data_IF_712738606758
#
_entry.id   IF_712738606758
#
_cell.length_a   1.000
_cell.length_b   1.000
_cell.length_c   1.000
_cell.angle_alpha   90.00
_cell.angle_beta   90.00
_cell.angle_gamma   90.00
#
_symmetry.space_group_name_H-M   'P 1'
#
loop_
_entity.id
_entity.type
_entity.pdbx_description
1 polymer ?
#
# COMPACT_ATOMS: atom_id res chain seq x y z
N UNK A 1 -1.37 23.75 61.36
CA UNK A 1 0.15 23.17 60.94
C UNK A 1 -0.64 22.77 59.23
N UNK A 2 -0.14 23.23 57.95
CA UNK A 2 -0.60 23.16 56.45
C UNK A 2 0.66 23.41 55.95
N UNK A 3 0.11 22.95 54.63
CA UNK A 3 1.14 23.03 53.74
C UNK A 3 1.77 20.99 53.17
N UNK A 4 1.77 20.70 52.00
CA UNK A 4 0.46 20.88 50.58
C UNK A 4 0.50 20.04 50.14
N UNK A 5 -0.65 19.41 49.56
CA UNK A 5 0.21 17.99 48.67
C UNK A 5 -0.05 18.45 47.46
N UNK A 6 1.22 18.15 47.05
CA UNK A 6 1.53 17.94 45.50
C UNK A 6 0.69 16.98 44.82
N UNK A 7 -0.28 17.36 43.85
CA UNK A 7 -0.62 16.63 43.30
C UNK A 7 -0.38 16.72 41.44
N UNK A 8 0.89 15.66 40.84
CA UNK A 8 1.74 15.68 39.70
C UNK A 8 0.36 15.35 38.91
N UNK A 9 -0.51 16.33 37.69
CA UNK A 9 -0.73 15.72 36.81
C UNK A 9 -0.15 15.52 35.79
N UNK A 10 0.52 14.10 35.38
CA UNK A 10 1.05 13.41 33.80
C UNK A 10 -0.29 13.31 32.59
N UNK A 11 0.40 14.66 32.34
CA UNK A 11 -0.13 14.86 30.63
C UNK A 11 0.30 13.47 29.92
N UNK A 12 -0.62 13.17 29.55
CA UNK A 12 -0.19 12.16 28.24
C UNK A 12 -0.96 12.66 27.26
N UNK A 13 0.84 13.19 26.40
CA UNK A 13 0.86 13.84 25.06
C UNK A 13 0.32 12.69 24.38
N UNK A 14 -0.96 12.17 23.31
CA UNK A 14 -1.08 11.14 22.51
C UNK A 14 -0.79 11.99 21.17
N UNK A 15 0.24 11.66 21.06
CA UNK A 15 1.09 12.11 19.66
C UNK A 15 0.25 10.83 18.54
N UNK A 16 -0.78 12.26 18.24
CA UNK A 16 -1.41 11.09 16.74
C UNK A 16 -0.35 11.12 16.08
N UNK A 17 0.12 10.08 15.13
CA UNK A 17 0.50 9.66 14.56
C UNK A 17 -0.02 10.12 12.92
N UNK A 18 0.62 11.94 12.69
CA UNK A 18 -0.01 12.58 11.51
C UNK A 18 0.81 11.48 10.14
N UNK A 19 -0.03 10.71 9.76
CA UNK A 19 0.32 9.99 7.86
C UNK A 19 1.10 11.55 7.43
N UNK A 20 1.91 11.98 7.16
CA UNK A 20 2.37 12.34 6.07
C UNK A 20 1.63 12.09 4.80
N UNK A 21 1.43 12.95 3.54
CA UNK A 21 0.49 13.46 2.44
C UNK A 21 1.42 12.47 1.57
N UNK A 22 1.37 11.74 0.35
CA UNK A 22 1.89 11.41 -0.51
C UNK A 22 2.13 12.77 -1.18
N UNK A 23 3.53 12.70 -1.89
CA UNK A 23 3.91 14.14 -3.08
C UNK A 23 3.96 13.56 -3.85
N UNK A 24 2.98 13.98 -5.00
CA UNK A 24 2.51 13.82 -6.62
C UNK A 24 3.89 14.36 -7.29
N UNK A 25 4.62 13.01 -8.19
CA UNK A 25 5.65 13.11 -8.95
C UNK A 25 4.83 13.22 -10.52
N UNK A 26 3.61 13.03 -10.38
CA UNK A 26 3.68 13.54 -11.91
C UNK A 26 2.38 12.50 -12.31
N UNK A 27 2.04 11.36 -13.58
CA UNK A 27 1.32 10.66 -14.15
C UNK A 27 1.59 9.90 -15.53
N UNK A 28 1.47 8.89 -15.47
CA UNK A 28 2.19 8.01 -16.43
C UNK A 28 1.20 7.05 -16.34
N UNK A 29 0.52 6.97 -18.49
CA UNK A 29 -0.14 6.18 -18.65
C UNK A 29 -1.36 5.31 -17.76
N UNK A 30 -2.14 6.18 -17.20
CA UNK A 30 -3.03 5.78 -16.54
C UNK A 30 -3.18 5.52 -15.10
N UNK A 31 -1.46 5.96 -14.52
CA UNK A 31 -1.42 5.81 -13.00
C UNK A 31 -0.20 7.32 -12.45
N UNK A 32 -0.88 7.89 -11.38
CA UNK A 32 -0.34 8.60 -10.56
C UNK A 32 0.93 8.03 -10.40
N UNK A 33 2.15 8.88 -10.47
CA UNK A 33 3.87 8.86 -9.91
C UNK A 33 3.69 9.41 -8.09
N UNK A 34 3.74 8.78 -7.13
CA UNK A 34 3.80 9.28 -6.16
C UNK A 34 4.65 8.98 -5.41
N UNK A 35 5.66 9.58 -4.06
CA UNK A 35 6.15 9.69 -2.85
C UNK A 35 5.76 9.55 -1.44
N UNK A 36 5.71 8.62 -0.93
CA UNK A 36 5.69 8.61 0.41
C UNK A 36 6.59 8.42 1.57
N UNK A 37 6.68 9.78 1.82
CA UNK A 37 7.29 10.52 2.90
C UNK A 37 7.90 9.22 4.43
N UNK A 38 6.70 8.62 4.35
CA UNK A 38 6.58 7.73 5.74
C UNK A 38 6.97 6.33 5.44
N UNK A 39 7.25 6.11 3.89
CA UNK A 39 7.95 4.85 3.88
C UNK A 39 9.54 5.48 3.05
N UNK A 40 10.07 6.06 3.67
CA UNK A 40 11.63 6.76 3.60
C UNK A 40 11.48 7.40 2.35
N UNK A 41 10.85 8.36 1.61
CA UNK A 41 10.81 8.76 0.32
C UNK A 41 10.81 7.34 -0.61
N UNK A 42 9.57 6.37 -0.69
CA UNK A 42 9.62 5.29 -1.51
C UNK A 42 8.76 5.82 -2.59
N UNK A 43 9.29 5.45 -3.43
CA UNK A 43 8.30 6.07 -5.09
C UNK A 43 7.32 4.92 -5.42
N UNK A 44 6.32 5.21 -5.67
CA UNK A 44 4.62 4.44 -6.17
C UNK A 44 4.02 4.68 -7.38
N UNK A 45 3.71 3.71 -7.87
CA UNK A 45 2.45 4.19 -8.80
C UNK A 45 1.27 3.53 -7.87
N UNK A 46 0.12 5.11 -8.03
CA UNK A 46 -1.27 4.82 -7.37
C UNK A 46 -2.44 4.39 -8.81
N UNK A 47 -3.25 4.40 -8.55
CA UNK A 47 -4.66 4.56 -9.15
C UNK A 47 -5.48 4.13 -8.14
N UNK A 48 -6.64 5.31 -8.64
CA UNK A 48 -8.47 5.03 -7.66
C UNK A 48 -8.94 4.89 -8.73
N UNK A 49 -9.94 3.88 -8.24
CA UNK A 49 -11.12 3.64 -9.18
C UNK A 49 -12.28 3.96 -8.50
N UNK A 50 -13.54 4.24 -9.75
CA UNK A 50 -14.66 4.85 -9.39
C UNK A 50 -15.72 4.01 -7.81
N UNK A 51 -15.12 3.09 -7.52
CA UNK A 51 -15.72 2.22 -6.46
C UNK A 51 -14.58 3.41 -5.21
N UNK A 52 -14.20 4.08 -5.48
CA UNK A 52 -13.23 4.40 -4.52
C UNK A 52 -12.02 3.17 -3.88
N UNK A 53 -11.26 2.27 -4.72
CA UNK A 53 -10.60 1.34 -4.61
C UNK A 53 -9.46 1.92 -5.05
N UNK A 54 -8.30 1.68 -3.86
CA UNK A 54 -7.09 2.01 -4.32
C UNK A 54 -6.09 1.04 -4.41
N UNK A 55 -4.88 1.08 -5.59
CA UNK A 55 -4.19 0.07 -5.63
C UNK A 55 -2.70 0.59 -5.87
N UNK A 56 -1.66 0.66 -4.79
CA UNK A 56 -0.53 0.91 -4.56
C UNK A 56 0.11 -0.38 -4.62
N UNK A 57 1.40 -0.10 -5.84
CA UNK A 57 2.57 -0.73 -5.93
C UNK A 57 4.27 0.44 -6.04
N UNK A 58 4.40 -0.13 -5.11
CA UNK A 58 5.74 1.00 -4.62
C UNK A 58 6.66 0.74 -3.57
N UNK A 59 7.92 0.81 -3.85
CA UNK A 59 9.10 1.32 -2.30
C UNK A 59 9.25 1.24 -1.52
N UNK A 60 9.37 0.50 -0.61
CA UNK A 60 9.27 1.00 0.65
C UNK A 60 10.89 1.29 1.23
N UNK A 61 11.20 2.42 1.12
CA UNK A 61 12.73 2.56 1.37
C UNK A 61 13.64 2.73 2.52
N UNK A 62 12.70 2.51 3.64
CA UNK A 62 13.32 2.25 5.26
C UNK A 62 13.44 0.67 5.28
N UNK A 63 12.57 -0.06 5.06
CA UNK A 63 13.07 -1.89 4.71
C UNK A 63 13.81 -2.61 3.72
N UNK A 64 13.76 -1.59 2.66
CA UNK A 64 14.57 -2.20 1.28
C UNK A 64 13.95 -2.99 0.82
N UNK A 65 12.36 -3.20 0.74
CA UNK A 65 11.29 -4.07 -0.10
C UNK A 65 10.53 -3.43 -1.14
N UNK A 66 9.48 -3.82 -2.05
CA UNK A 66 8.74 -3.37 -2.41
C UNK A 66 7.15 -3.66 -1.59
N UNK A 67 6.28 -3.23 -2.04
CA UNK A 67 5.07 -3.35 -1.32
C UNK A 67 3.63 -3.41 -3.13
N UNK A 68 3.36 -3.94 -2.88
CA UNK A 68 1.45 -4.04 -3.43
C UNK A 68 0.08 -4.22 -1.94
N UNK A 69 -0.27 -3.03 -2.67
CA UNK A 69 -1.21 -2.99 -1.17
C UNK A 69 -2.83 -2.38 -1.88
N UNK A 70 -3.79 -2.75 -1.72
CA UNK A 70 -5.05 -2.18 -2.16
C UNK A 70 -5.82 -2.36 -1.13
N UNK A 71 -6.85 -1.47 -1.09
CA UNK A 71 -7.69 -0.87 -0.31
C UNK A 71 -9.16 -0.77 -0.75
N UNK A 72 -9.85 -1.44 -0.10
CA UNK A 72 -11.27 -1.60 -0.69
C UNK A 72 -11.79 -1.98 0.24
N UNK A 73 -13.13 -2.14 0.18
CA UNK A 73 -14.13 -2.27 1.29
C UNK A 73 -14.87 -3.67 0.81
N UNK A 74 -14.37 -4.52 0.09
CA UNK A 74 -14.57 -6.10 -0.41
C UNK A 74 -13.40 -6.95 0.51
N UNK A 75 -12.31 -6.47 1.33
CA UNK A 75 -12.05 -6.81 2.18
C UNK A 75 -12.56 -7.20 3.72
N UNK A 76 -13.93 -6.79 3.82
CA UNK A 76 -14.27 -6.57 4.84
C UNK A 76 -14.11 -6.32 6.65
N UNK A 77 -13.93 -7.24 7.21
CA UNK A 77 -13.30 -7.05 8.61
C UNK A 77 -11.45 -7.62 8.72
N UNK A 78 -10.52 -6.85 7.49
CA UNK A 78 -9.25 -6.74 8.04
C UNK A 78 -8.98 -5.92 8.93
N UNK A 79 -8.24 -6.02 10.04
CA UNK A 79 -7.31 -5.60 10.92
C UNK A 79 -6.00 -5.15 10.50
N UNK A 80 -5.95 -3.72 11.32
CA UNK A 80 -4.53 -3.38 10.94
C UNK A 80 -3.17 -4.35 11.87
N UNK A 81 -2.48 -4.81 11.24
CA UNK A 81 -1.11 -5.23 11.54
C UNK A 81 -1.29 -6.59 11.69
N UNK A 82 -2.29 -7.44 11.30
CA UNK A 82 -2.66 -8.83 11.14
C UNK A 82 -2.62 -9.50 10.17
N UNK A 83 -1.86 -10.67 9.75
CA UNK A 83 -1.55 -11.41 8.50
C UNK A 83 -3.05 -11.93 8.19
N UNK A 84 -3.13 -11.97 6.88
CA UNK A 84 -3.94 -12.16 6.04
C UNK A 84 -3.39 -13.72 5.00
N UNK A 85 -3.89 -14.95 4.83
CA UNK A 85 -3.79 -15.39 3.57
C UNK A 85 -4.26 -14.92 2.15
N UNK A 86 -3.74 -14.72 1.43
CA UNK A 86 -4.85 -14.00 0.02
C UNK A 86 -4.14 -14.68 -1.09
N UNK A 87 -4.87 -14.25 -2.09
CA UNK A 87 -4.66 -15.13 -3.50
C UNK A 87 -4.66 -13.89 -4.32
N UNK A 88 -4.21 -13.98 -5.45
CA UNK A 88 -4.31 -13.48 -6.52
C UNK A 88 -4.09 -13.67 -7.72
N UNK A 89 -4.42 -13.69 -8.90
CA UNK A 89 -4.62 -14.13 -10.28
C UNK A 89 -4.05 -13.18 -11.41
N UNK A 90 -3.04 -13.55 -12.09
CA UNK A 90 -2.51 -12.48 -12.99
C UNK A 90 -2.71 -13.72 -14.36
N UNK A 91 -3.52 -12.62 -15.30
CA UNK A 91 -3.89 -13.29 -16.44
C UNK A 91 -4.42 -15.01 -16.45
N UNK A 92 -5.01 -14.96 -15.12
CA UNK A 92 -5.65 -16.08 -14.74
C UNK A 92 -4.41 -17.42 -14.49
N UNK A 93 -3.03 -16.77 -14.20
CA UNK A 93 -2.66 -17.89 -13.60
C UNK A 93 -2.29 -17.19 -11.82
N UNK A 94 -2.53 -18.45 -10.89
CA UNK A 94 -2.74 -18.06 -9.38
C UNK A 94 -1.57 -18.10 -8.94
N UNK A 95 -1.47 -16.79 -7.52
CA UNK A 95 -0.39 -17.50 -6.83
C UNK A 95 -1.12 -16.88 -5.04
N UNK A 96 -0.17 -17.39 -4.49
CA UNK A 96 -0.53 -17.18 -2.77
C UNK A 96 0.28 -16.09 -2.30
N UNK A 97 -0.19 -15.38 -1.39
CA UNK A 97 0.37 -14.91 -0.85
C UNK A 97 0.21 -14.25 0.69
N UNK A 98 0.84 -13.46 2.10
CA UNK A 98 0.80 -13.33 3.39
C UNK A 98 0.61 -11.84 2.69
N UNK A 99 -0.66 -11.60 3.21
CA UNK A 99 -0.74 -9.31 3.25
C UNK A 99 -1.07 -9.52 4.52
N UNK A 100 -0.31 -7.91 5.19
CA UNK A 100 -0.62 -7.10 6.43
C UNK A 100 -2.24 -6.43 6.18
N UNK A 101 -2.91 -6.51 6.98
CA UNK A 101 -4.06 -5.48 7.32
C UNK A 101 -3.69 -4.29 7.31
N UNK A 102 -4.08 -3.24 6.81
CA UNK A 102 -4.03 -1.66 7.10
C UNK A 102 -5.38 -1.20 6.38
N UNK A 103 -5.17 0.36 7.22
CA UNK A 103 -6.41 0.92 6.61
C UNK A 103 -5.87 2.41 6.50
N UNK A 104 -6.35 2.27 5.68
CA UNK A 104 -6.36 4.33 4.61
C UNK A 104 -7.29 5.05 4.89
N UNK A 105 -8.00 5.88 5.80
CA UNK A 105 -9.17 6.59 5.79
C UNK A 105 -10.32 5.77 6.03
N UNK A 106 -10.31 4.83 6.67
CA UNK A 106 -11.46 4.02 6.95
C UNK A 106 -11.83 3.35 5.85
N UNK A 107 -10.88 3.11 4.82
CA UNK A 107 -10.69 2.35 3.72
C UNK A 107 -9.53 0.70 4.17
N UNK A 108 -10.74 -0.32 4.54
CA UNK A 108 -9.48 -1.30 4.76
C UNK A 108 -9.23 -1.90 3.34
N UNK A 109 -7.67 -2.66 4.20
CA UNK A 109 -6.60 -2.64 2.90
C UNK A 109 -5.65 -3.79 3.31
N UNK A 110 -5.24 -4.51 2.49
CA UNK A 110 -4.09 -5.40 2.74
C UNK A 110 -2.88 -4.68 1.67
N UNK A 111 -1.56 -5.09 2.66
CA UNK A 111 -0.09 -4.70 1.76
C UNK A 111 0.79 -6.25 1.63
N UNK A 112 1.19 -6.64 0.33
CA UNK A 112 1.99 -7.65 0.71
C UNK A 112 3.60 -6.78 0.26
N UNK A 113 4.34 -7.24 1.53
CA UNK A 113 5.78 -6.82 1.15
C UNK A 113 6.17 -8.02 0.78
N UNK A 114 7.13 -7.86 -0.67
CA UNK A 114 8.38 -8.62 -1.01
C UNK A 114 9.77 -8.23 -1.41
N UNK A 115 10.53 -8.92 -1.02
CA UNK A 115 12.61 -8.68 -1.76
C UNK A 115 12.71 -8.77 -2.73
N UNK A 116 12.21 -10.53 -3.31
CA UNK A 116 11.92 -10.53 -4.81
C UNK A 116 11.19 -9.94 -5.83
N UNK A 117 11.90 -9.49 -6.75
CA UNK A 117 11.50 -8.70 -7.84
C UNK A 117 10.51 -9.53 -9.10
N UNK A 118 10.34 -10.83 -8.65
CA UNK A 118 9.80 -11.24 -9.74
C UNK A 118 8.38 -11.17 -9.29
N UNK A 119 7.80 -10.71 -8.19
CA UNK A 119 6.23 -10.15 -8.31
C UNK A 119 5.99 -9.53 -8.98
N UNK A 120 6.51 -7.88 -9.05
CA UNK A 120 6.53 -6.53 -10.11
C UNK A 120 6.93 -6.88 -11.00
N UNK A 121 7.82 -7.88 -11.88
CA UNK A 121 7.93 -8.16 -12.91
C UNK A 121 7.18 -9.03 -13.56
N UNK A 122 6.11 -10.13 -13.01
CA UNK A 122 4.58 -10.84 -13.07
C UNK A 122 3.57 -9.61 -13.23
N UNK A 123 3.79 -8.62 -12.59
CA UNK A 123 2.67 -7.99 -12.67
C UNK A 123 3.04 -7.03 -13.78
N UNK A 124 4.08 -6.71 -14.13
CA UNK A 124 4.18 -5.43 -14.87
C UNK A 124 4.02 -6.52 -16.96
N UNK A 125 4.36 -7.63 -16.34
CA UNK A 125 4.31 -8.67 -17.67
C UNK A 125 3.17 -8.88 -18.22
N UNK A 126 1.95 -8.88 -16.95
CA UNK A 126 0.89 -9.60 -17.64
C UNK A 126 -0.20 -8.28 -17.72
N UNK A 127 -1.89 -8.61 -17.95
CA UNK A 127 -2.65 -7.76 -18.80
C UNK A 127 -3.37 -7.52 -17.23
N UNK A 128 -3.63 -8.56 -16.73
CA UNK A 128 -4.64 -8.15 -15.46
C UNK A 128 -4.50 -8.72 -14.51
N UNK A 129 -4.61 -8.47 -13.23
CA UNK A 129 -4.98 -8.65 -11.86
C UNK A 129 -6.13 -9.05 -11.09
N UNK A 130 -6.61 -9.57 -10.71
CA UNK A 130 -7.72 -9.92 -9.54
C UNK A 130 -7.07 -10.36 -8.32
N UNK A 131 -7.59 -9.78 -7.48
CA UNK A 131 -7.27 -10.03 -5.85
C UNK A 131 -8.57 -10.65 -5.41
N UNK A 132 -8.43 -11.79 -4.39
CA UNK A 132 -9.19 -12.23 -3.70
C UNK A 132 -8.69 -12.46 -2.15
N UNK A 133 -9.93 -11.83 -1.30
CA UNK A 133 -9.88 -12.63 -0.08
C UNK A 133 -9.63 -13.91 0.70
N UNK A 134 -9.60 -14.31 2.08
CA UNK A 134 -9.50 -15.13 2.55
C UNK A 134 -10.27 -16.39 2.31
N UNK A 135 -11.90 -15.73 2.30
CA UNK A 135 -12.86 -16.26 2.00
C UNK A 135 -12.93 -16.88 0.25
N UNK A 136 -12.08 -16.30 -0.38
CA UNK A 136 -12.33 -16.61 -1.79
C UNK A 136 -13.26 -15.72 -2.64
N UNK A 137 -13.45 -14.34 -2.06
CA UNK A 137 -14.52 -13.68 -2.85
C UNK A 137 -13.34 -12.68 -3.73
N UNK A 138 -13.79 -12.27 -4.70
CA UNK A 138 -13.36 -11.54 -5.24
C UNK A 138 -13.00 -9.80 -4.86
N UNK A 139 -12.04 -9.46 -4.87
CA UNK A 139 -12.22 -7.89 -3.48
C UNK A 139 -11.90 -7.02 -4.72
N UNK A 140 -10.94 -7.25 -5.93
CA UNK A 140 -10.73 -6.46 -6.88
C UNK A 140 -10.56 -6.85 -8.36
N UNK A 141 -10.49 -6.72 -9.61
CA UNK A 141 -9.98 -7.27 -10.80
C UNK A 141 -9.91 -5.97 -11.52
N UNK A 142 -8.12 -5.49 -12.61
CA UNK A 142 -8.06 -4.79 -12.94
C UNK A 142 -6.95 -4.82 -13.59
N UNK A 143 -7.66 -3.84 -14.93
CA UNK A 143 -6.42 -4.20 -16.09
C UNK A 143 -4.60 -3.13 -15.81
N UNK A 144 -4.30 -3.70 -16.44
CA UNK A 144 -2.32 -3.83 -15.87
C UNK A 144 -1.81 -2.56 -17.07
N UNK A 145 -2.70 -2.66 -18.21
CA UNK A 145 -1.92 -1.40 -19.36
C UNK A 145 -1.28 -0.20 -18.53
N UNK A 146 -0.42 0.08 -19.40
CA UNK A 146 0.71 1.24 -18.69
C UNK A 146 1.42 0.87 -17.77
N UNK A 147 1.09 0.02 -16.51
CA UNK A 147 1.68 -0.56 -15.56
C UNK A 147 3.43 -1.17 -15.45
N UNK A 148 3.74 -1.65 -16.72
CA UNK A 148 5.34 -1.91 -17.08
C UNK A 148 6.69 -0.23 -17.15
N UNK A 149 4.95 0.92 -18.05
CA UNK A 149 6.17 2.01 -17.52
C UNK A 149 5.97 2.78 -16.76
N UNK A 150 4.89 2.78 -15.97
CA UNK A 150 4.80 3.55 -14.79
C UNK A 150 5.57 3.01 -13.61
N UNK A 151 5.76 2.04 -13.50
CA UNK A 151 7.03 1.08 -12.30
C UNK A 151 8.26 1.68 -13.16
N UNK A 152 8.81 1.70 -14.47
CA UNK A 152 9.45 1.92 -14.58
C UNK A 152 10.03 3.50 -14.26
N UNK A 153 9.21 4.63 -14.21
CA UNK A 153 8.99 5.72 -13.49
C UNK A 153 9.28 6.03 -12.79
N UNK A 154 8.75 5.09 -11.51
CA UNK A 154 9.22 5.25 -10.10
C UNK A 154 9.99 4.38 -9.84
N UNK A 155 10.73 3.42 -10.81
CA UNK A 155 12.07 2.79 -10.09
C UNK A 155 13.12 4.37 -10.15
N UNK A 156 12.90 5.03 -11.65
CA UNK A 156 13.59 6.34 -11.93
C UNK A 156 13.62 7.13 -10.63
N UNK A 157 12.44 7.34 -10.22
CA UNK A 157 11.47 8.21 -9.02
C UNK A 157 12.71 7.99 -7.87
N UNK A 158 12.74 6.67 -7.46
CA UNK A 158 13.44 6.23 -6.81
C UNK A 158 14.95 6.55 -6.59
N UNK A 159 15.67 6.68 -7.23
CA UNK A 159 16.69 7.12 -7.86
C UNK A 159 17.43 8.40 -8.13
N UNK A 160 16.39 9.40 -8.26
CA UNK A 160 16.89 10.48 -7.85
C UNK A 160 16.85 11.23 -7.11
N UNK A 161 18.26 11.40 -6.68
CA UNK A 161 18.08 12.36 -4.86
C UNK A 161 17.57 13.24 -5.10
N UNK A 162 16.72 13.59 -4.21
CA UNK A 162 15.75 14.71 -3.30
C UNK A 162 16.49 15.55 -2.43
#
# INVERSE_FOLDING_TARGET
MTRLLALTLAAFTATAALAQDLIDKGFVEGWNIMMDPALGNGCLIQTVYQDLSVVRIGYDALDNRGYFAVYNKAWGDIKQGESYPIRFELDGKSYDATAIGFNERDVPGATVFFTDRSFVNAIAQNKTLTVYNPAGDVVMAIDLNGTAKALEYARECQNREL
#
